data_IF_364075081521
#
_entry.id   IF_364075081521
#
_cell.length_a   1.000
_cell.length_b   1.000
_cell.length_c   1.000
_cell.angle_alpha   90.00
_cell.angle_beta   90.00
_cell.angle_gamma   90.00
#
_symmetry.space_group_name_H-M   'P 1'
#
loop_
_entity.id
_entity.type
_entity.pdbx_description
1 polymer ?
#
# COMPACT_ATOMS: atom_id res chain seq x y z
N UNK A 1 -15.98 20.53 -17.47
CA UNK A 1 -15.33 19.06 -15.96
C UNK A 1 -14.19 19.09 -16.21
N UNK A 2 -13.09 19.51 -15.60
CA UNK A 2 -11.62 18.95 -15.34
C UNK A 2 -11.90 16.93 -15.33
N UNK A 3 -11.30 16.42 -15.87
CA UNK A 3 -10.87 14.95 -15.57
C UNK A 3 -10.58 14.97 -13.88
N UNK A 4 -10.84 13.67 -13.43
CA UNK A 4 -10.54 13.49 -12.06
C UNK A 4 -9.01 13.57 -12.07
N UNK A 5 -8.00 14.32 -11.23
CA UNK A 5 -6.59 13.98 -11.52
C UNK A 5 -6.26 12.37 -11.87
N UNK A 6 -5.34 11.76 -12.42
CA UNK A 6 -5.15 10.54 -12.51
C UNK A 6 -4.72 9.82 -11.13
N UNK A 7 -5.51 8.87 -10.95
CA UNK A 7 -5.16 8.10 -9.54
C UNK A 7 -3.26 8.02 -9.05
N UNK A 8 -3.12 8.76 -8.42
CA UNK A 8 -1.35 9.21 -7.99
C UNK A 8 -0.82 7.43 -7.58
N UNK A 9 0.34 6.65 -8.10
CA UNK A 9 0.38 5.19 -7.22
C UNK A 9 1.47 5.78 -6.21
N UNK A 10 1.22 5.10 -5.09
CA UNK A 10 2.25 5.01 -4.13
C UNK A 10 3.59 5.08 -4.61
N UNK A 11 4.55 5.80 -4.45
CA UNK A 11 5.75 5.31 -3.90
C UNK A 11 6.19 4.40 -2.70
N UNK A 12 5.72 4.84 -1.63
CA UNK A 12 5.95 4.05 -0.61
C UNK A 12 4.59 3.72 0.14
N UNK A 13 4.52 3.09 1.05
CA UNK A 13 3.44 3.06 2.37
C UNK A 13 3.17 4.16 2.45
N UNK A 14 2.10 4.30 3.22
CA UNK A 14 1.77 5.85 3.53
C UNK A 14 2.04 6.12 4.95
N UNK A 15 2.85 6.64 5.13
CA UNK A 15 3.33 7.31 6.91
C UNK A 15 2.36 8.52 7.66
N UNK A 16 2.66 8.19 8.69
CA UNK A 16 2.11 9.65 9.63
C UNK A 16 2.68 10.25 9.90
N UNK A 17 2.33 11.81 9.38
CA UNK A 17 2.70 12.48 9.49
C UNK A 17 2.81 13.01 10.87
N UNK A 18 3.47 14.80 10.95
CA UNK A 18 3.38 14.61 12.25
C UNK A 18 2.28 15.46 12.96
N UNK A 19 1.01 16.20 12.07
CA UNK A 19 -0.13 16.22 12.30
C UNK A 19 -1.20 14.77 12.23
N UNK A 20 -0.73 13.85 12.34
CA UNK A 20 -1.11 12.73 12.21
C UNK A 20 -2.03 12.31 11.59
N UNK A 21 -1.90 12.59 9.73
CA UNK A 21 -2.76 12.11 8.71
C UNK A 21 -2.15 11.14 7.97
N UNK A 22 -2.64 10.38 7.32
CA UNK A 22 -1.92 9.08 6.94
C UNK A 22 -1.65 10.12 5.07
N UNK A 23 0.28 9.80 5.54
CA UNK A 23 0.48 10.41 3.63
C UNK A 23 1.24 9.61 2.90
N UNK A 24 0.95 9.88 1.93
CA UNK A 24 1.94 8.83 0.98
C UNK A 24 2.67 9.58 -0.03
N UNK A 25 4.23 9.95 -0.59
CA UNK A 25 4.64 10.18 -1.39
C UNK A 25 4.53 9.67 -2.95
N UNK A 26 4.12 10.61 -3.67
CA UNK A 26 3.75 10.40 -4.94
C UNK A 26 4.77 10.53 -5.91
N UNK A 27 4.27 9.84 -7.26
CA UNK A 27 5.80 9.68 -8.49
C UNK A 27 6.44 10.84 -8.43
N UNK A 28 6.03 12.08 -8.04
CA UNK A 28 6.46 13.10 -8.25
C UNK A 28 7.47 14.20 -6.81
N UNK A 29 7.35 13.04 -6.03
CA UNK A 29 7.61 13.57 -5.07
C UNK A 29 7.03 14.17 -3.95
N UNK A 30 5.72 14.49 -4.19
CA UNK A 30 4.94 15.37 -3.52
C UNK A 30 4.01 14.23 -2.85
N UNK A 31 4.12 14.99 -1.26
CA UNK A 31 3.53 13.92 0.03
C UNK A 31 1.84 14.66 -0.47
N UNK A 32 0.91 13.32 -0.34
CA UNK A 32 -0.28 13.36 -0.73
C UNK A 32 -1.05 12.67 0.56
N UNK A 33 -2.13 13.31 1.07
CA UNK A 33 -3.13 12.88 2.23
C UNK A 33 -3.79 11.85 1.39
N UNK A 34 -3.75 10.61 2.31
CA UNK A 34 -4.63 9.75 1.54
C UNK A 34 -6.16 10.11 2.04
N UNK A 35 -6.92 11.35 1.81
CA UNK A 35 -8.56 11.46 2.06
C UNK A 35 -9.33 10.38 1.58
N UNK A 36 -9.67 10.34 3.10
CA UNK A 36 -10.89 9.52 2.63
C UNK A 36 -11.97 10.00 2.48
N UNK A 37 -12.89 9.25 1.56
CA UNK A 37 -14.00 9.88 0.92
C UNK A 37 -14.68 11.04 1.50
N UNK A 38 -15.11 12.04 1.02
CA UNK A 38 -15.46 13.62 1.76
C UNK A 38 -17.09 13.12 2.28
N UNK A 39 -17.17 11.87 2.73
CA UNK A 39 -17.82 12.01 3.40
C UNK A 39 -17.81 11.41 4.95
N UNK A 40 -16.79 11.08 5.20
CA UNK A 40 -16.40 10.33 6.65
C UNK A 40 -16.56 11.37 7.99
N UNK A 41 -17.60 11.51 8.52
CA UNK A 41 -17.39 11.91 9.75
C UNK A 41 -15.90 12.13 10.61
N UNK A 42 -15.88 13.36 11.40
CA UNK A 42 -13.85 13.31 11.70
C UNK A 42 -13.60 12.47 12.38
N UNK A 43 -14.68 11.32 13.08
CA UNK A 43 -14.73 10.46 14.32
C UNK A 43 -14.37 9.26 13.54
N UNK A 44 -14.71 8.90 11.95
CA UNK A 44 -14.65 7.88 11.26
C UNK A 44 -13.23 8.06 10.86
N UNK A 45 -12.63 8.86 10.57
CA UNK A 45 -10.96 9.36 10.01
C UNK A 45 -10.59 9.07 11.79
N UNK A 46 -10.35 9.49 12.19
CA UNK A 46 -9.90 9.47 13.52
C UNK A 46 -9.89 7.49 13.74
N UNK A 47 -10.71 6.72 13.62
CA UNK A 47 -11.07 5.42 13.90
C UNK A 47 -10.30 4.76 12.64
N UNK A 48 -10.18 4.84 11.46
CA UNK A 48 -9.61 4.37 10.91
C UNK A 48 -8.30 4.68 10.91
N UNK A 49 -7.73 5.95 11.09
CA UNK A 49 -6.13 6.24 11.71
C UNK A 49 -5.82 5.14 12.51
N UNK A 50 -6.43 5.45 13.83
CA UNK A 50 -6.22 4.36 14.95
C UNK A 50 -5.83 2.87 14.53
N UNK A 51 -6.72 2.44 13.97
CA UNK A 51 -6.55 1.01 12.73
C UNK A 51 -5.24 0.88 12.68
N UNK A 52 -5.31 1.84 11.76
CA UNK A 52 -3.84 1.63 10.93
C UNK A 52 -2.22 1.63 11.94
N UNK A 53 -2.30 2.70 12.61
CA UNK A 53 -1.64 2.88 14.09
C UNK A 53 -1.40 1.72 14.38
N UNK A 54 -2.16 0.85 14.60
CA UNK A 54 -2.33 -0.66 15.49
C UNK A 54 -1.98 -1.53 14.60
N UNK A 55 -2.61 -1.43 12.80
CA UNK A 55 -1.78 -2.23 12.25
C UNK A 55 0.15 -2.34 12.00
N UNK A 56 0.49 -1.08 12.19
CA UNK A 56 1.72 -0.69 11.55
C UNK A 56 2.60 -1.97 12.26
N UNK A 57 2.87 -2.52 13.04
CA UNK A 57 3.77 -3.79 13.48
C UNK A 57 3.31 -4.83 12.47
N UNK A 58 2.28 -4.79 12.24
CA UNK A 58 1.81 -6.28 11.65
C UNK A 58 2.61 -5.79 10.24
N UNK A 59 2.06 -4.74 9.53
CA UNK A 59 2.79 -4.39 8.31
C UNK A 59 4.11 -4.09 8.21
N UNK A 60 4.97 -4.18 9.37
CA UNK A 60 6.50 -3.98 9.27
C UNK A 60 6.63 -5.66 8.74
N UNK A 61 6.39 -6.33 9.66
CA UNK A 61 6.30 -7.88 9.93
C UNK A 61 5.76 -8.26 8.14
N UNK A 62 4.76 -7.89 7.44
CA UNK A 62 4.51 -8.38 6.09
C UNK A 62 5.32 -7.87 4.87
N UNK A 63 6.34 -7.09 5.23
CA UNK A 63 7.23 -5.78 4.75
C UNK A 63 8.41 -6.90 4.40
N UNK A 64 9.19 -7.20 5.88
CA UNK A 64 9.86 -8.08 6.08
C UNK A 64 9.69 -9.38 5.44
N UNK A 65 9.10 -9.68 6.07
CA UNK A 65 8.26 -11.10 5.46
C UNK A 65 8.46 -10.92 3.53
N UNK A 66 7.82 -10.21 2.82
CA UNK A 66 8.07 -9.81 1.24
C UNK A 66 9.45 -10.05 0.94
N UNK A 67 10.26 -8.86 1.31
CA UNK A 67 11.98 -9.06 0.98
C UNK A 67 12.53 -9.93 1.31
N UNK A 68 12.59 -10.98 2.38
CA UNK A 68 12.72 -12.13 2.20
C UNK A 68 12.45 -12.99 1.15
N UNK A 69 11.24 -12.93 0.72
CA UNK A 69 10.65 -13.73 -0.20
C UNK A 69 11.16 -13.45 -1.21
N UNK A 70 11.62 -12.06 -1.76
CA UNK A 70 12.35 -11.50 -2.82
C UNK A 70 13.51 -12.17 -2.60
N UNK A 71 14.33 -11.86 -2.00
CA UNK A 71 15.65 -12.47 -1.46
C UNK A 71 15.79 -13.64 -1.83
N UNK A 72 15.07 -14.86 -1.46
CA UNK A 72 14.95 -16.21 -1.53
C UNK A 72 15.19 -16.75 -3.01
N UNK A 73 14.18 -15.88 -3.71
CA UNK A 73 13.06 -16.29 -5.31
C UNK A 73 14.43 -15.51 -6.03
N UNK A 74 14.90 -14.02 -6.08
CA UNK A 74 15.70 -13.87 -6.87
C UNK A 74 16.97 -14.72 -6.95
N UNK A 75 17.48 -14.39 -8.25
CA UNK A 75 18.87 -15.19 -8.44
C UNK A 75 19.44 -14.62 -10.08
N UNK A 76 20.35 -15.19 -10.72
CA UNK A 76 20.56 -15.15 -11.79
C UNK A 76 19.99 -15.18 -12.53
N UNK A 77 18.81 -16.26 -12.94
CA UNK A 77 17.60 -16.32 -13.55
C UNK A 77 16.26 -15.49 -13.54
N UNK A 78 16.07 -15.35 -12.27
CA UNK A 78 15.17 -14.07 -12.04
C UNK A 78 15.63 -13.03 -11.09
N UNK A 79 15.17 -11.70 -11.65
CA UNK A 79 15.96 -10.27 -11.68
C UNK A 79 14.88 -10.04 -10.17
N UNK A 80 14.87 -8.92 -9.55
CA UNK A 80 14.29 -8.99 -8.28
C UNK A 80 12.59 -8.00 -8.18
N UNK A 81 13.25 -7.29 -9.76
CA UNK A 81 11.82 -6.91 -10.36
C UNK A 81 10.82 -7.74 -10.73
N UNK A 82 11.49 -8.63 -11.42
CA UNK A 82 10.59 -9.47 -11.69
C UNK A 82 10.06 -10.64 -10.72
N UNK A 83 10.68 -10.83 -9.92
CA UNK A 83 10.39 -11.95 -8.50
C UNK A 83 9.30 -10.31 -8.11
N UNK A 84 9.23 -9.44 -7.57
CA UNK A 84 8.46 -8.37 -7.15
C UNK A 84 7.11 -8.67 -7.71
N UNK A 85 6.75 -8.23 -9.32
CA UNK A 85 5.85 -8.84 -9.67
C UNK A 85 5.04 -9.70 -9.89
N UNK A 86 5.87 -11.28 -9.52
CA UNK A 86 5.18 -12.47 -9.27
C UNK A 86 4.65 -12.16 -7.52
N UNK A 87 5.30 -11.72 -7.25
CA UNK A 87 4.75 -11.82 -5.14
C UNK A 87 3.31 -11.00 -5.50
N UNK A 88 3.39 -9.42 -6.10
CA UNK A 88 2.53 -8.84 -5.92
C UNK A 88 0.89 -10.01 -6.35
N UNK A 89 1.30 -10.36 -7.76
CA UNK A 89 0.13 -10.80 -8.22
C UNK A 89 -0.25 -12.48 -7.95
N UNK A 90 0.89 -13.00 -6.93
CA UNK A 90 0.24 -14.27 -6.54
C UNK A 90 -0.37 -13.75 -5.11
N UNK A 91 -0.25 -13.09 -4.40
CA UNK A 91 -0.81 -12.25 -3.36
C UNK A 91 -2.56 -11.55 -3.86
N UNK A 92 -2.16 -10.66 -4.63
CA UNK A 92 -3.30 -10.24 -5.44
C UNK A 92 -4.60 -12.22 -5.11
N UNK A 93 -4.08 -13.01 -6.08
CA UNK A 93 -5.05 -13.88 -5.82
C UNK A 93 -4.99 -14.48 -4.88
N UNK A 94 -4.23 -14.88 -4.00
CA UNK A 94 -4.49 -15.64 -2.67
C UNK A 94 -5.41 -14.60 -1.68
N UNK A 95 -5.25 -13.75 -1.64
CA UNK A 95 -5.95 -12.22 -0.69
C UNK A 95 -7.69 -12.19 -1.49
N UNK A 96 -7.28 -11.97 -2.54
CA UNK A 96 -8.60 -11.92 -3.48
C UNK A 96 -9.87 -12.78 -3.18
N UNK A 97 -10.96 -13.00 -2.39
CA UNK A 97 -11.54 -14.58 -2.47
C UNK A 97 -12.60 -14.69 -3.77
N UNK A 98 -12.27 -13.21 -4.75
CA UNK A 98 -13.39 -13.58 -5.86
C UNK A 98 -12.47 -13.55 -7.26
N UNK A 99 -11.06 -13.18 -7.04
CA UNK A 99 -10.45 -13.58 -8.09
C UNK A 99 -10.36 -14.68 -8.93
N UNK A 100 -10.94 -15.84 -8.10
CA UNK A 100 -11.72 -17.17 -8.68
C UNK A 100 -12.99 -17.47 -9.34
N UNK A 101 -14.09 -16.09 -9.56
CA UNK A 101 -15.10 -16.24 -10.29
C UNK A 101 -14.99 -15.35 -11.03
N UNK A 102 -14.56 -15.97 -12.71
CA UNK A 102 -14.38 -15.82 -13.51
C UNK A 102 -14.77 -16.62 -14.54
#
# INVERSE_FOLDING_TARGET
>A
MEDPPDPITPHAAPIVDAEGHLTYIGDDGRRYVVALPPEADGDSVERVMANLRQGDALFQQIQDLCDLWIAKVSGSELERQAALSLLLTTLEVALDPDAGQL
#
